data_IF_674259467167
#
_entry.id   IF_674259467167
#
_cell.length_a   1.000
_cell.length_b   1.000
_cell.length_c   1.000
_cell.angle_alpha   90.00
_cell.angle_beta   90.00
_cell.angle_gamma   90.00
#
_symmetry.space_group_name_H-M   'P 1'
#
loop_
_entity.id
_entity.type
_entity.pdbx_description
1 polymer ?
#
# COMPACT_ATOMS: atom_id res chain seq x y z
N UNK A 1 33.15 -36.30 9.29
CA UNK A 1 32.93 -35.11 7.62
C UNK A 1 32.70 -33.94 7.74
N UNK A 2 33.85 -33.28 7.95
CA UNK A 2 33.68 -31.86 7.36
C UNK A 2 33.46 -31.58 6.84
N UNK A 3 31.73 -30.95 6.53
CA UNK A 3 31.15 -29.83 5.61
C UNK A 3 32.09 -28.72 5.62
N UNK A 4 32.31 -28.69 4.70
CA UNK A 4 33.72 -27.47 3.96
C UNK A 4 32.39 -26.21 4.34
N UNK A 5 32.48 -25.10 5.60
CA UNK A 5 31.87 -24.00 5.85
C UNK A 5 32.01 -22.92 4.96
N UNK A 6 33.03 -22.92 4.21
CA UNK A 6 33.40 -21.26 3.32
C UNK A 6 32.61 -22.04 2.15
N UNK A 7 32.01 -23.15 1.35
CA UNK A 7 31.22 -23.37 0.34
C UNK A 7 29.65 -22.68 0.54
N UNK A 8 29.20 -22.47 1.95
CA UNK A 8 27.84 -21.83 2.14
C UNK A 8 27.82 -20.09 1.99
N UNK A 9 29.09 -19.67 2.47
CA UNK A 9 29.17 -18.36 1.91
C UNK A 9 28.71 -17.67 0.74
N UNK A 10 29.33 -18.19 -0.50
CA UNK A 10 29.21 -17.78 -1.71
C UNK A 10 27.82 -17.71 -2.43
N UNK A 11 26.64 -18.13 -2.12
CA UNK A 11 25.23 -17.94 -2.16
C UNK A 11 24.88 -16.40 -1.66
N UNK A 12 24.81 -15.52 -2.95
CA UNK A 12 24.24 -14.34 -2.92
C UNK A 12 22.77 -14.21 -1.66
N UNK A 13 22.32 -13.68 -1.13
CA UNK A 13 21.36 -13.37 -0.18
C UNK A 13 20.11 -13.10 -1.15
N UNK A 14 20.46 -12.86 -2.28
CA UNK A 14 19.13 -12.64 -3.13
C UNK A 14 18.68 -14.17 -3.68
N UNK A 15 19.92 -15.33 -4.48
CA UNK A 15 19.74 -16.46 -4.52
C UNK A 15 19.15 -17.01 -3.48
N UNK A 16 19.24 -16.72 -2.42
CA UNK A 16 19.04 -17.76 -1.04
C UNK A 16 17.69 -17.67 -0.99
N UNK A 17 16.99 -16.25 -1.08
CA UNK A 17 15.90 -15.98 -1.02
C UNK A 17 14.96 -16.33 -1.92
N UNK A 18 15.75 -16.57 -3.35
CA UNK A 18 14.58 -16.79 -4.36
C UNK A 18 14.66 -18.44 -4.34
N UNK A 19 15.19 -18.84 -3.53
CA UNK A 19 15.88 -20.83 -3.08
C UNK A 19 14.30 -20.87 -2.19
N UNK A 20 14.78 -20.00 -1.13
CA UNK A 20 13.23 -20.36 -0.18
C UNK A 20 12.39 -20.35 -0.63
N UNK A 21 11.70 -19.21 -1.44
CA UNK A 21 10.75 -18.96 -1.68
C UNK A 21 9.93 -19.64 -2.81
N UNK A 22 10.75 -20.31 -3.75
CA UNK A 22 10.62 -21.14 -4.48
C UNK A 22 10.20 -22.59 -3.82
N UNK A 23 11.02 -23.02 -2.95
CA UNK A 23 10.54 -24.28 -2.05
C UNK A 23 9.71 -24.17 -1.26
N UNK A 24 9.11 -23.01 -1.06
CA UNK A 24 7.79 -23.17 0.07
C UNK A 24 6.49 -22.80 -0.81
N UNK A 25 7.31 -22.33 -2.28
CA UNK A 25 5.73 -22.35 -3.14
C UNK A 25 5.66 -23.79 -3.69
N UNK A 26 6.79 -24.67 -3.97
CA UNK A 26 6.64 -25.93 -4.58
C UNK A 26 5.63 -26.77 -3.42
N UNK A 27 6.09 -26.61 -2.11
CA UNK A 27 5.22 -27.26 -1.01
C UNK A 27 4.15 -26.83 -0.97
N UNK A 28 3.73 -25.77 -0.70
CA UNK A 28 2.38 -24.84 -0.85
C UNK A 28 1.67 -25.87 -2.47
N UNK A 29 2.17 -26.23 -3.45
CA UNK A 29 1.07 -26.71 -4.68
C UNK A 29 1.08 -28.12 -4.28
N UNK A 30 2.18 -28.67 -3.87
CA UNK A 30 2.01 -30.09 -3.43
C UNK A 30 1.21 -30.40 -2.32
N UNK A 31 1.02 -29.31 -1.17
CA UNK A 31 0.31 -29.97 -0.27
C UNK A 31 -1.29 -29.80 -0.68
N UNK A 32 -1.73 -28.58 -1.67
CA UNK A 32 -2.80 -28.59 -2.37
C UNK A 32 -3.24 -29.34 -3.04
N UNK A 33 -2.45 -29.71 -3.75
CA UNK A 33 -2.50 -31.08 -4.93
C UNK A 33 -3.13 -32.13 -4.35
N UNK A 34 -2.95 -32.37 -2.93
CA UNK A 34 -2.45 -34.10 -1.99
C UNK A 34 -4.03 -33.65 -1.18
N UNK A 35 -4.43 -32.26 -1.30
CA UNK A 35 -5.76 -31.49 -0.58
C UNK A 35 -5.74 -31.70 0.99
N UNK A 36 -4.62 -31.48 1.10
CA UNK A 36 -4.13 -31.18 2.45
C UNK A 36 -3.05 -29.94 2.94
N UNK A 37 -3.92 -29.05 2.76
CA UNK A 37 -3.52 -27.44 3.00
C UNK A 37 -2.36 -27.23 4.37
N UNK A 38 -2.99 -27.75 5.48
CA UNK A 38 -2.14 -28.04 6.77
C UNK A 38 -0.88 -29.12 6.49
N UNK A 39 -0.53 -29.40 5.83
CA UNK A 39 0.61 -29.74 5.53
C UNK A 39 1.71 -28.79 5.27
N UNK A 40 1.45 -27.87 4.91
CA UNK A 40 2.12 -26.83 3.95
C UNK A 40 2.40 -26.09 4.93
N UNK A 41 1.62 -25.40 6.19
CA UNK A 41 1.44 -24.79 7.60
C UNK A 41 2.82 -25.34 8.46
N UNK A 42 2.82 -26.75 8.53
CA UNK A 42 3.75 -27.59 9.22
C UNK A 42 4.85 -27.38 8.61
N UNK A 43 5.07 -27.84 7.40
CA UNK A 43 6.23 -27.71 6.77
C UNK A 43 6.87 -26.03 6.72
N UNK A 44 6.42 -25.02 6.51
CA UNK A 44 6.88 -23.63 6.85
C UNK A 44 7.11 -23.09 8.02
N UNK A 45 6.48 -24.07 9.15
CA UNK A 45 7.03 -23.91 10.34
C UNK A 45 8.45 -24.66 10.72
N UNK A 46 8.69 -26.10 10.80
CA UNK A 46 9.60 -26.51 10.37
C UNK A 46 10.88 -26.39 9.75
N UNK A 47 10.38 -25.78 8.55
CA UNK A 47 11.78 -24.92 7.84
C UNK A 47 12.16 -23.41 8.48
N UNK A 48 11.47 -22.97 8.76
CA UNK A 48 11.80 -22.05 9.69
C UNK A 48 12.53 -21.73 10.91
N UNK A 49 11.94 -23.33 11.56
CA UNK A 49 12.60 -23.96 12.56
C UNK A 49 14.29 -24.09 12.20
N UNK A 50 14.04 -25.34 11.61
CA UNK A 50 15.44 -25.51 10.87
C UNK A 50 16.55 -24.05 10.29
N UNK A 51 16.19 -23.01 9.50
CA UNK A 51 16.74 -21.97 9.10
C UNK A 51 17.26 -21.67 10.22
N UNK A 52 16.28 -20.97 11.33
CA UNK A 52 17.25 -20.19 12.98
C UNK A 52 18.01 -21.03 13.47
N UNK A 53 18.38 -22.56 13.50
CA UNK A 53 18.89 -23.53 13.99
C UNK A 53 20.00 -23.70 13.45
N UNK A 54 20.42 -23.21 12.10
CA UNK A 54 21.47 -22.79 10.92
C UNK A 54 22.26 -21.81 11.28
N UNK A 55 21.60 -20.35 11.66
CA UNK A 55 21.66 -19.10 12.21
C UNK A 55 22.81 -19.30 12.86
N UNK A 56 22.57 -20.25 13.82
CA UNK A 56 23.53 -20.51 15.10
C UNK A 56 23.53 -19.58 16.10
N UNK A 57 22.22 -19.06 16.28
CA UNK A 57 21.52 -18.42 17.12
C UNK A 57 20.97 -18.55 18.43
N UNK A 58 21.47 -20.10 18.96
CA UNK A 58 20.72 -20.51 19.93
C UNK A 58 19.37 -20.39 20.00
N UNK A 59 18.52 -20.71 21.25
CA UNK A 59 17.78 -20.88 21.28
C UNK A 59 16.22 -19.77 21.15
N UNK A 60 16.64 -18.97 21.20
CA UNK A 60 16.29 -17.61 21.08
C UNK A 60 16.33 -17.12 19.82
N UNK A 61 17.32 -17.77 18.43
CA UNK A 61 16.88 -17.56 17.06
C UNK A 61 16.06 -18.63 16.95
N UNK A 62 16.13 -19.85 17.22
CA UNK A 62 15.07 -20.63 16.57
C UNK A 62 13.41 -20.39 17.16
N UNK A 63 13.83 -19.77 18.22
CA UNK A 63 12.05 -19.44 18.54
C UNK A 63 11.76 -17.77 17.84
N UNK A 64 12.26 -17.15 17.54
CA UNK A 64 12.05 -15.77 16.51
C UNK A 64 11.71 -16.37 15.59
N UNK A 65 12.89 -17.12 14.91
CA UNK A 65 12.51 -17.71 13.22
C UNK A 65 11.34 -18.37 12.75
N UNK A 66 10.57 -19.09 14.39
CA UNK A 66 9.14 -19.67 14.11
C UNK A 66 8.48 -19.14 14.31
N UNK A 67 8.77 -17.97 14.91
CA UNK A 67 7.18 -17.05 15.38
C UNK A 67 7.27 -16.01 13.89
N UNK A 68 8.18 -15.58 13.80
CA UNK A 68 8.46 -14.68 12.76
C UNK A 68 7.95 -15.59 11.00
N UNK A 69 8.00 -16.62 10.73
CA UNK A 69 7.59 -17.57 9.85
C UNK A 69 6.52 -18.35 10.17
N UNK A 70 5.84 -18.10 11.00
CA UNK A 70 4.39 -18.73 11.60
C UNK A 70 3.63 -17.54 10.57
N UNK A 71 3.99 -15.73 11.55
CA UNK A 71 3.86 -14.56 10.90
C UNK A 71 3.50 -14.20 9.10
N UNK A 72 4.62 -14.63 8.43
CA UNK A 72 4.62 -15.08 7.30
C UNK A 72 3.50 -15.64 6.83
N UNK A 73 3.78 -17.38 7.57
CA UNK A 73 2.97 -17.84 6.79
C UNK A 73 1.22 -17.57 6.91
N UNK A 74 1.23 -17.10 7.82
CA UNK A 74 -0.77 -15.97 8.37
C UNK A 74 -0.78 -15.15 7.20
N UNK A 75 0.24 -14.65 6.89
CA UNK A 75 0.13 -13.43 5.76
C UNK A 75 0.29 -13.47 4.56
N UNK A 76 1.10 -14.78 4.03
CA UNK A 76 1.27 -15.17 3.01
C UNK A 76 -0.14 -16.01 2.55
N UNK A 77 0.08 -16.80 3.50
CA UNK A 77 -0.99 -17.78 3.03
C UNK A 77 -2.19 -17.61 2.51
N UNK A 78 -3.26 -16.90 2.73
CA UNK A 78 -4.54 -16.22 2.46
C UNK A 78 -4.75 -15.77 0.94
N UNK A 79 -3.47 -15.26 0.44
CA UNK A 79 -2.99 -14.59 -0.89
C UNK A 79 -2.83 -15.76 -1.94
N UNK A 80 -1.80 -16.41 -1.36
CA UNK A 80 -1.71 -17.61 -2.53
C UNK A 80 -3.17 -18.77 -2.54
N UNK A 81 -3.91 -18.41 -1.40
CA UNK A 81 -5.22 -19.13 -1.47
C UNK A 81 -6.38 -18.90 -2.65
N UNK A 82 -6.47 -17.69 -2.13
CA UNK A 82 -7.30 -16.64 -3.24
C UNK A 82 -6.51 -16.68 -4.84
N UNK A 83 -5.32 -16.69 -5.00
CA UNK A 83 -4.61 -16.84 -6.41
C UNK A 83 -5.13 -18.58 -7.12
N UNK A 84 -5.31 -19.26 -5.77
CA UNK A 84 -5.20 -20.70 -6.66
C UNK A 84 -7.12 -20.69 -6.69
N UNK A 85 -7.82 -20.18 -5.88
CA UNK A 85 -9.47 -20.62 -6.57
C UNK A 85 -9.59 -19.98 -8.39
N UNK A 86 -8.81 -19.15 -8.84
CA UNK A 86 -9.00 -18.81 -10.28
C UNK A 86 -8.34 -19.43 -11.02
N UNK A 87 -8.25 -19.37 -12.32
CA UNK A 87 -7.64 -19.69 -12.94
C UNK A 87 -7.14 -18.56 -14.42
N UNK A 88 -6.07 -18.47 -14.88
CA UNK A 88 -5.53 -18.08 -15.77
C UNK A 88 -6.89 -17.42 -17.16
N UNK A 89 -7.03 -18.15 -17.62
CA UNK A 89 -8.44 -18.29 -18.24
C UNK A 89 -9.60 -17.57 -17.77
N UNK A 90 -9.88 -17.68 -16.34
CA UNK A 90 -11.14 -16.93 -15.50
C UNK A 90 -10.86 -15.63 -15.29
N UNK A 91 -9.67 -15.09 -15.08
CA UNK A 91 -8.95 -13.75 -15.14
C UNK A 91 -8.88 -13.09 -16.77
N UNK A 92 -8.19 -13.80 -17.57
CA UNK A 92 -8.89 -13.51 -18.78
C UNK A 92 -10.21 -13.11 -19.35
N UNK A 93 -10.91 -14.20 -18.79
CA UNK A 93 -12.61 -13.62 -18.93
C UNK A 93 -12.95 -12.55 -18.38
N UNK A 94 -12.73 -12.22 -17.15
CA UNK A 94 -13.10 -11.20 -16.35
C UNK A 94 -12.38 -9.90 -16.68
N UNK A 95 -10.97 -10.04 -17.16
CA UNK A 95 -10.74 -8.73 -17.67
C UNK A 95 -11.44 -8.26 -19.45
N UNK A 96 -12.13 -9.20 -19.87
CA UNK A 96 -12.32 -8.76 -21.13
C UNK A 96 -14.02 -7.68 -20.66
N UNK A 97 -14.59 -8.34 -19.40
CA UNK A 97 -15.95 -7.69 -19.26
C UNK A 97 -15.74 -6.28 -19.09
N UNK A 98 -16.51 -5.53 -19.43
CA UNK A 98 -16.28 -3.51 -19.80
C UNK A 98 -16.49 -3.15 -17.86
N UNK A 99 -17.20 -4.02 -17.33
CA UNK A 99 -17.77 -3.36 -15.92
C UNK A 99 -16.45 -3.37 -14.88
N UNK A 100 -15.58 -4.59 -14.96
CA UNK A 100 -14.37 -4.72 -14.38
C UNK A 100 -13.04 -4.23 -14.95
N UNK A 101 -13.10 -3.77 -16.03
CA UNK A 101 -12.35 -2.62 -16.26
C UNK A 101 -12.32 -1.23 -16.37
N UNK A 102 -13.78 -0.73 -15.71
CA UNK A 102 -14.56 0.23 -15.87
C UNK A 102 -13.90 0.76 -14.09
N UNK A 103 -14.05 -0.88 -13.44
CA UNK A 103 -13.68 -1.18 -11.70
C UNK A 103 -12.29 -0.69 -11.49
N UNK A 104 -11.50 -1.61 -12.31
CA UNK A 104 -10.25 -1.53 -12.43
C UNK A 104 -9.73 0.09 -12.50
N UNK A 105 -10.45 0.64 -13.40
CA UNK A 105 -9.80 2.21 -13.54
C UNK A 105 -9.76 2.88 -12.46
N UNK A 106 -11.40 2.88 -12.47
CA UNK A 106 -12.06 3.89 -10.90
C UNK A 106 -10.98 3.64 -9.82
N UNK A 107 -10.20 2.05 -9.41
CA UNK A 107 -9.58 1.81 -7.95
C UNK A 107 -8.44 2.08 -8.67
N UNK A 108 -7.36 2.23 -9.47
CA UNK A 108 -6.39 3.46 -9.99
C UNK A 108 -6.22 4.36 -9.90
N UNK A 109 -7.54 5.60 -10.60
CA UNK A 109 -7.35 6.63 -10.70
C UNK A 109 -7.83 7.15 -9.49
N UNK A 110 -9.13 6.93 -8.79
CA UNK A 110 -9.45 7.68 -7.43
C UNK A 110 -8.09 7.68 -6.46
N UNK A 111 -7.50 6.67 -6.43
CA UNK A 111 -6.27 6.30 -5.08
C UNK A 111 -5.42 7.71 -5.45
N UNK A 112 -4.89 7.93 -6.88
CA UNK A 112 -3.47 8.37 -7.51
C UNK A 112 -4.39 9.69 -7.42
N UNK A 113 -5.26 10.30 -7.46
CA UNK A 113 -5.74 11.52 -7.33
C UNK A 113 -5.85 11.92 -5.64
N UNK A 114 -6.40 10.95 -5.40
CA UNK A 114 -6.67 11.04 -3.40
C UNK A 114 -4.64 11.47 -3.04
N UNK A 115 -3.98 10.27 -3.65
CA UNK A 115 -2.83 10.61 -3.10
C UNK A 115 -1.91 12.18 -3.60
N UNK A 116 -2.48 12.44 -4.77
CA UNK A 116 -1.92 13.40 -5.44
C UNK A 116 -2.33 14.86 -4.44
N UNK A 117 -3.80 14.97 -3.74
CA UNK A 117 -3.85 15.72 -3.01
C UNK A 117 -3.72 15.76 -1.77
N UNK A 118 -3.69 14.11 -1.41
CA UNK A 118 -2.61 14.32 0.02
C UNK A 118 -1.57 15.01 0.44
N UNK A 119 -0.61 14.86 -0.88
CA UNK A 119 0.60 15.06 -0.89
C UNK A 119 0.64 16.82 -1.29
N UNK A 120 0.04 17.36 -1.76
CA UNK A 120 0.17 18.76 -2.29
C UNK A 120 -0.53 19.52 -1.27
N UNK A 121 -1.66 18.89 -0.23
CA UNK A 121 -1.78 19.31 1.18
C UNK A 121 -0.87 18.93 2.53
N UNK A 122 -0.57 18.38 2.02
CA UNK A 122 0.21 17.31 3.31
C UNK A 122 1.70 17.62 3.38
N UNK A 123 2.59 17.48 2.11
CA UNK A 123 3.97 17.90 2.06
C UNK A 123 3.97 19.11 2.91
N UNK A 124 3.26 20.47 2.27
CA UNK A 124 3.86 21.65 3.46
C UNK A 124 3.52 21.28 4.68
N UNK A 125 2.10 20.67 5.29
CA UNK A 125 2.00 20.89 6.87
C UNK A 125 3.24 19.80 7.30
N UNK A 126 3.31 18.73 6.58
CA UNK A 126 4.89 17.79 7.23
C UNK A 126 6.08 18.93 7.24
N UNK A 127 6.31 19.59 6.42
CA UNK A 127 7.49 20.60 6.47
C UNK A 127 7.60 21.96 7.59
N UNK A 128 6.10 22.30 7.90
CA UNK A 128 5.97 22.83 8.90
C UNK A 128 5.91 22.67 10.63
N UNK A 129 5.58 21.09 10.62
CA UNK A 129 5.62 19.68 11.84
C UNK A 129 7.05 19.57 12.00
N UNK A 130 8.09 19.78 11.06
CA UNK A 130 9.21 19.76 11.13
C UNK A 130 10.00 20.94 12.20
N UNK A 131 9.56 21.62 13.01
CA UNK A 131 9.38 22.51 13.97
C UNK A 131 8.75 22.61 14.85
N UNK A 132 9.07 22.64 16.16
CA UNK A 132 8.65 22.69 17.54
C UNK A 132 7.74 23.84 17.32
N UNK A 133 6.53 23.88 17.46
CA UNK A 133 5.81 24.90 18.00
C UNK A 133 4.74 24.36 19.10
N UNK A 134 4.21 25.83 19.68
CA UNK A 134 3.05 25.58 20.38
C UNK A 134 1.92 24.91 19.96
N UNK A 135 1.44 24.23 20.21
CA UNK A 135 0.12 22.86 19.49
C UNK A 135 0.63 22.33 18.88
N UNK A 136 1.63 22.01 18.31
CA UNK A 136 2.28 20.99 17.44
C UNK A 136 1.94 19.52 17.19
N UNK A 137 1.37 18.99 19.01
CA UNK A 137 1.07 17.59 19.17
C UNK A 137 -0.43 17.83 19.17
N UNK A 138 -1.10 19.02 18.84
CA UNK A 138 -2.36 18.61 18.75
C UNK A 138 -2.87 18.67 17.34
N UNK A 139 -1.95 19.36 16.26
CA UNK A 139 -1.98 19.28 14.78
C UNK A 139 -1.33 18.03 14.57
N UNK A 140 -0.67 17.34 15.09
CA UNK A 140 -0.09 15.58 15.06
C UNK A 140 -1.32 14.80 15.29
N UNK A 141 -1.99 14.83 16.30
CA UNK A 141 -3.11 14.37 16.84
C UNK A 141 -4.11 13.88 15.74
N UNK A 142 -4.58 15.29 15.50
CA UNK A 142 -5.86 15.64 14.45
C UNK A 142 -4.99 14.86 12.65
N UNK A 143 -3.91 15.40 12.31
CA UNK A 143 -3.58 14.15 11.21
C UNK A 143 -4.05 12.89 11.39
N UNK A 144 -3.92 11.59 12.07
CA UNK A 144 -3.77 10.79 12.85
C UNK A 144 -5.38 10.55 13.57
N UNK A 145 -6.14 11.41 13.56
CA UNK A 145 -7.23 10.89 13.57
C UNK A 145 -7.95 10.07 12.72
N UNK A 146 -7.97 10.39 11.88
CA UNK A 146 -8.51 9.45 10.64
C UNK A 146 -8.25 7.89 10.79
N UNK A 147 -7.06 7.55 10.84
CA UNK A 147 -6.18 6.11 11.67
C UNK A 147 -7.43 5.54 12.74
N UNK A 148 -7.94 5.69 13.40
CA UNK A 148 -9.03 5.28 14.81
C UNK A 148 -10.38 5.88 14.01
N UNK A 149 -10.72 6.32 13.47
CA UNK A 149 -12.23 6.75 12.67
C UNK A 149 -12.80 5.64 12.29
N UNK A 150 -13.80 4.64 12.68
CA UNK A 150 -14.44 3.35 11.59
C UNK A 150 -14.62 4.19 10.30
N UNK A 151 -14.07 3.19 9.25
CA UNK A 151 -14.00 3.99 7.52
C UNK A 151 -15.66 4.33 7.22
N UNK A 152 -16.72 3.40 7.26
CA UNK A 152 -18.27 3.76 6.98
C UNK A 152 -18.46 5.42 8.17
N UNK A 153 -18.26 5.38 9.44
CA UNK A 153 -18.19 7.04 10.14
C UNK A 153 -17.25 7.85 9.24
N UNK A 154 -16.10 7.31 8.78
CA UNK A 154 -15.70 8.12 8.10
C UNK A 154 -16.25 8.85 6.91
N UNK A 155 -16.73 7.95 5.84
CA UNK A 155 -17.32 8.05 4.63
C UNK A 155 -18.60 9.03 5.23
N UNK A 156 -19.11 8.80 5.90
CA UNK A 156 -20.47 9.46 6.47
C UNK A 156 -20.51 11.20 7.44
N UNK A 157 -19.18 10.75 7.84
CA UNK A 157 -18.48 12.89 7.90
C UNK A 157 -18.08 13.31 7.10
N UNK A 158 -17.10 12.80 5.78
CA UNK A 158 -16.80 13.34 4.60
C UNK A 158 -18.66 13.43 3.63
N UNK A 159 -19.74 13.12 3.55
CA UNK A 159 -20.72 12.85 3.12
C UNK A 159 -21.49 14.04 3.85
N UNK A 160 -21.94 14.24 4.86
CA UNK A 160 -21.78 15.57 5.66
C UNK A 160 -21.49 16.72 5.59
N UNK A 161 -20.09 16.97 5.67
CA UNK A 161 -19.10 17.54 5.58
C UNK A 161 -19.12 18.48 4.14
N UNK A 162 -19.23 17.66 3.11
CA UNK A 162 -18.87 18.35 1.97
C UNK A 162 -19.98 18.16 0.56
N UNK A 163 -21.32 17.38 1.59
CA UNK A 163 -22.33 16.77 0.67
C UNK A 163 -23.30 17.88 0.32
N UNK A 164 -24.57 18.02 -0.18
CA UNK A 164 -25.99 18.86 -0.59
C UNK A 164 -25.95 19.66 0.72
N UNK A 165 -26.20 19.46 2.66
CA UNK A 165 -26.25 19.66 2.88
C UNK A 165 -24.98 20.36 3.99
N UNK A 166 -23.84 20.22 3.34
CA UNK A 166 -22.72 20.69 3.69
C UNK A 166 -22.10 21.84 3.94
N UNK A 167 -21.08 22.39 3.62
CA UNK A 167 -20.12 23.49 3.32
C UNK A 167 -20.02 24.17 1.89
N UNK A 168 -20.24 23.17 0.83
CA UNK A 168 -19.81 23.09 -0.40
C UNK A 168 -21.20 22.32 -1.41
N UNK A 169 -22.49 22.98 -0.90
CA UNK A 169 -23.72 22.42 -1.62
C UNK A 169 -23.58 22.16 -3.12
N UNK A 170 -22.93 22.67 -3.62
CA UNK A 170 -22.82 22.41 -5.37
C UNK A 170 -21.40 21.42 -5.43
N UNK A 171 -21.24 21.21 -4.69
CA UNK A 171 -20.08 19.80 -5.42
C UNK A 171 -20.46 18.68 -4.95
N UNK A 172 -20.50 18.13 -6.47
CA UNK A 172 -21.10 16.75 -6.55
C UNK A 172 -20.63 15.56 -5.72
N UNK A 173 -20.91 15.18 -4.54
CA UNK A 173 -19.82 14.05 -3.34
C UNK A 173 -20.75 13.23 -3.61
N UNK A 174 -21.80 12.52 -3.24
CA UNK A 174 -22.45 11.58 -3.65
C UNK A 174 -22.71 11.02 -4.67
N UNK A 175 -21.97 9.53 -5.15
CA UNK A 175 -21.50 8.77 -6.28
C UNK A 175 -20.61 9.70 -7.62
N UNK A 176 -20.19 10.42 -6.60
CA UNK A 176 -18.90 11.41 -8.02
C UNK A 176 -17.66 11.41 -7.48
N UNK A 177 -16.25 11.02 -8.52
CA UNK A 177 -15.15 11.36 -8.34
C UNK A 177 -15.18 12.41 -7.28
N UNK A 178 -14.95 13.80 -6.87
CA UNK A 178 -15.27 14.39 -6.09
C UNK A 178 -15.27 13.55 -4.96
N UNK A 179 -16.55 13.35 -4.41
CA UNK A 179 -16.51 12.75 -3.20
C UNK A 179 -15.94 11.40 -2.89
N UNK A 180 -15.41 10.87 -3.76
CA UNK A 180 -14.41 9.44 -4.22
C UNK A 180 -13.42 10.10 -3.34
N UNK A 181 -12.74 10.89 -3.86
CA UNK A 181 -11.44 11.66 -3.85
C UNK A 181 -11.35 12.36 -2.63
N UNK A 182 -12.47 13.31 -1.76
CA UNK A 182 -12.19 13.16 -0.56
C UNK A 182 -12.14 12.36 0.42
N UNK A 183 -13.03 11.31 0.21
CA UNK A 183 -12.98 10.12 1.20
C UNK A 183 -12.26 9.50 1.23
N UNK A 184 -11.29 9.07 -0.15
CA UNK A 184 -10.03 8.56 -0.27
C UNK A 184 -8.90 9.27 0.61
N UNK A 185 -8.98 10.83 0.54
CA UNK A 185 -8.17 11.54 0.89
C UNK A 185 -7.75 11.36 2.28
N UNK A 186 -9.36 12.05 2.85
CA UNK A 186 -9.48 11.36 4.20
C UNK A 186 -8.93 10.36 4.93
N UNK A 187 -8.64 9.00 4.80
CA UNK A 187 -8.33 7.87 5.26
C UNK A 187 -6.65 7.86 4.96
N UNK A 188 -6.01 8.22 3.52
CA UNK A 188 -5.12 7.67 3.30
C UNK A 188 -3.71 9.17 3.62
N UNK A 189 -4.57 10.14 3.72
CA UNK A 189 -3.94 11.53 4.26
C UNK A 189 -2.47 11.24 5.19
N UNK A 190 -2.71 10.99 6.55
CA UNK A 190 -1.79 10.47 7.28
C UNK A 190 -0.55 10.02 7.03
N UNK A 191 -0.55 8.99 6.00
CA UNK A 191 0.38 7.49 5.72
C UNK A 191 1.06 9.17 4.61
N UNK A 192 0.96 9.82 3.48
CA UNK A 192 1.35 10.76 3.07
C UNK A 192 2.09 11.95 3.77
N UNK A 193 1.16 12.33 4.92
CA UNK A 193 1.73 13.40 5.76
C UNK A 193 3.21 12.89 6.61
N UNK A 194 2.81 11.78 6.99
CA UNK A 194 3.92 11.10 8.76
C UNK A 194 5.02 10.87 7.83
N UNK A 195 5.11 10.04 6.39
CA UNK A 195 6.01 9.93 5.35
C UNK A 195 6.88 10.88 4.90
N UNK A 196 6.31 12.05 4.79
CA UNK A 196 7.15 13.75 4.19
C UNK A 196 7.59 13.89 5.64
N UNK A 197 6.93 13.70 6.85
CA UNK A 197 7.70 14.65 8.10
C UNK A 197 8.93 13.56 8.04
N UNK A 198 8.54 12.54 8.41
CA UNK A 198 10.50 11.44 8.57
C UNK A 198 10.98 12.00 7.40
N UNK A 199 10.84 11.83 6.09
CA UNK A 199 11.44 12.23 5.06
C UNK A 199 12.26 13.48 5.39
N UNK A 200 11.91 14.60 5.96
CA UNK A 200 12.02 16.12 6.47
C UNK A 200 12.87 15.73 7.69
N UNK A 201 12.62 15.02 8.63
CA UNK A 201 13.42 14.92 10.11
C UNK A 201 14.45 14.32 9.74
N UNK A 202 14.63 13.30 8.66
CA UNK A 202 16.09 12.77 8.59
C UNK A 202 17.14 13.35 7.82
N UNK A 203 16.25 14.99 7.39
CA UNK A 203 17.70 15.71 6.59
C UNK A 203 18.02 16.67 7.46
N UNK A 204 19.72 16.25 7.64
CA UNK A 204 21.11 17.29 8.14
C UNK A 204 20.72 18.47 8.24
N UNK A 205 20.39 19.04 9.94
CA UNK A 205 19.83 20.20 10.05
C UNK A 205 21.57 21.00 9.65
N UNK A 206 22.50 20.47 9.90
CA UNK A 206 24.39 21.42 9.58
C UNK A 206 24.39 21.31 8.08
N UNK A 207 23.89 20.61 7.25
CA UNK A 207 23.45 20.60 5.79
C UNK A 207 22.70 21.58 5.17
N UNK A 208 21.55 22.12 5.74
CA UNK A 208 20.45 23.39 6.01
C UNK A 208 21.17 24.34 6.16
N UNK A 209 22.30 24.23 7.63
CA UNK A 209 23.16 25.51 8.00
C UNK A 209 24.40 26.02 7.25
N UNK A 210 24.94 25.07 7.01
CA UNK A 210 26.13 25.59 5.53
C UNK A 210 25.32 25.90 4.29
N UNK A 211 24.54 25.58 3.94
CA UNK A 211 24.10 25.99 2.49
C UNK A 211 23.44 28.17 3.01
N UNK A 212 23.06 27.71 4.11
CA UNK A 212 22.81 29.65 4.52
C UNK A 212 23.87 30.13 4.82
N UNK A 213 24.77 29.16 5.31
CA UNK A 213 26.28 30.13 6.03
C UNK A 213 27.21 30.90 4.24
N UNK A 214 26.73 29.97 3.28
CA UNK A 214 27.02 30.30 1.89
C UNK A 214 25.92 31.39 1.17
N UNK A 215 25.11 32.27 2.23
CA UNK A 215 24.27 32.93 1.32
C UNK A 215 22.66 32.45 0.62
N UNK A 216 22.74 31.18 0.74
CA UNK A 216 21.82 30.93 0.24
C UNK A 216 20.47 30.96 1.10
N UNK A 217 19.65 31.63 0.73
CA UNK A 217 18.14 32.23 1.44
C UNK A 217 17.24 30.49 1.50
N UNK A 218 16.11 31.07 2.66
CA UNK A 218 15.20 30.00 3.09
C UNK A 218 14.70 28.96 1.86
N UNK A 219 14.53 29.42 0.66
CA UNK A 219 13.70 28.76 -0.27
C UNK A 219 14.77 28.17 -1.00
N UNK A 220 16.04 29.01 -1.41
CA UNK A 220 17.06 27.92 -1.94
C UNK A 220 17.44 27.01 -1.25
N UNK A 221 17.96 26.99 0.14
CA UNK A 221 18.08 25.68 0.67
C UNK A 221 16.98 24.72 1.15
N UNK A 222 15.76 25.01 0.70
CA UNK A 222 14.72 24.20 0.78
C UNK A 222 14.38 23.59 -0.61
N UNK A 223 14.76 24.08 -1.30
CA UNK A 223 14.99 23.83 -3.17
C UNK A 223 16.16 22.86 -3.56
N UNK A 224 17.13 23.32 -2.85
CA UNK A 224 18.44 22.55 -2.92
C UNK A 224 18.75 21.56 -2.11
N UNK A 225 18.43 21.77 -1.07
CA UNK A 225 18.70 20.65 -0.13
C UNK A 225 18.20 19.67 0.74
N UNK A 226 16.97 20.57 1.29
CA UNK A 226 16.08 19.59 2.17
C UNK A 226 14.92 19.22 0.62
N UNK A 227 14.83 19.46 0.30
CA UNK A 227 13.56 18.68 -0.79
C UNK A 227 14.23 17.35 -1.46
N UNK A 228 15.49 17.70 -2.02
CA UNK A 228 15.81 16.85 -2.91
C UNK A 228 16.40 15.56 -1.38
N UNK A 229 16.76 15.59 -0.42
CA UNK A 229 17.22 15.20 0.13
C UNK A 229 16.65 13.47 0.75
N UNK A 230 14.76 14.85 1.38
CA UNK A 230 13.55 14.38 2.16
C UNK A 230 13.15 13.60 0.72
N UNK A 231 12.68 13.30 -0.17
CA UNK A 231 12.73 13.39 -1.66
C UNK A 231 11.87 11.85 -1.45
N UNK A 232 12.73 10.67 -0.40
CA UNK A 232 12.67 9.69 -0.72
C UNK A 232 11.18 9.34 0.79
N UNK A 233 11.66 9.85 2.04
CA UNK A 233 10.32 9.77 2.72
C UNK A 233 8.82 10.16 2.30
N UNK A 234 8.87 11.18 1.26
CA UNK A 234 7.91 12.07 0.78
C UNK A 234 7.26 10.93 -0.52
N UNK A 235 8.16 9.81 -0.94
CA UNK A 235 7.81 9.02 -1.77
C UNK A 235 7.15 8.14 -1.23
N UNK A 236 8.02 7.34 -0.13
CA UNK A 236 7.55 6.06 0.48
C UNK A 236 5.89 6.39 1.23
N UNK A 237 5.91 8.03 1.89
CA UNK A 237 4.60 8.35 2.12
C UNK A 237 3.58 8.17 1.16
N UNK A 238 3.50 8.72 0.02
CA UNK A 238 2.48 8.97 -1.23
C UNK A 238 2.31 7.90 -1.25
N UNK A 239 3.41 6.24 -1.40
CA UNK A 239 3.23 4.85 -2.10
C UNK A 239 2.10 4.39 -0.81
N UNK A 240 2.44 4.74 0.35
CA UNK A 240 1.31 4.03 1.37
C UNK A 240 0.15 4.85 1.30
N UNK A 241 0.27 5.88 1.05
CA UNK A 241 -1.12 6.53 1.19
C UNK A 241 -1.97 6.11 -0.03
N UNK A 242 -1.19 6.04 -1.20
CA UNK A 242 -1.78 5.20 -2.96
C UNK A 242 -2.34 3.82 -2.37
N UNK A 243 -1.62 2.82 -1.38
CA UNK A 243 -2.05 1.61 -1.26
C UNK A 243 -2.95 1.60 -0.02
N UNK A 244 -2.59 2.70 0.87
CA UNK A 244 -3.80 2.51 1.89
C UNK A 244 -5.65 3.32 1.33
N UNK A 245 -5.74 4.33 0.22
CA UNK A 245 -6.21 4.24 -0.51
C UNK A 245 -7.24 3.37 -1.52
N UNK A 246 -6.66 2.56 -1.80
CA UNK A 246 -6.86 1.67 -3.45
C UNK A 246 -7.23 0.20 -2.41
N UNK A 247 -7.09 0.21 -0.89
CA UNK A 247 -8.01 -0.89 0.17
C UNK A 247 -8.94 -0.28 0.85
N UNK A 248 -9.36 0.80 0.06
CA UNK A 248 -10.39 1.24 1.11
C UNK A 248 -11.94 1.03 0.61
N UNK A 249 -12.63 0.72 1.42
CA UNK A 249 -14.18 -0.22 1.33
C UNK A 249 -15.30 0.52 2.21
N UNK A 250 -14.88 1.25 3.29
CA UNK A 250 -16.44 1.48 4.26
C UNK A 250 -16.15 2.76 3.90
N UNK A 251 -15.61 3.70 3.59
CA UNK A 251 -15.87 5.48 3.08
C UNK A 251 -16.28 5.36 1.82
N UNK A 252 -15.71 4.28 1.06
CA UNK A 252 -16.35 4.18 -0.50
C UNK A 252 -17.61 4.05 -0.66
N UNK A 253 -17.84 3.04 0.32
CA UNK A 253 -19.34 2.53 -0.11
C UNK A 253 -20.16 3.14 0.53
N UNK A 254 -19.68 4.46 1.33
CA UNK A 254 -20.95 5.28 1.96
C UNK A 254 -21.22 6.32 1.10
N UNK A 255 -20.06 6.74 0.44
CA UNK A 255 -20.21 8.13 -0.31
C UNK A 255 -19.83 7.19 -1.85
N UNK A 256 -19.50 6.72 -2.57
CA UNK A 256 -19.17 6.68 -4.09
C UNK A 256 -19.22 5.16 -4.17
N UNK A 257 -20.79 4.29 -3.75
CA UNK A 257 -20.58 3.29 -4.18
C UNK A 257 -21.02 2.62 -5.55
N UNK A 258 -21.53 3.76 -6.32
CA UNK A 258 -21.69 3.60 -7.93
C UNK A 258 -20.64 5.14 -8.17
N UNK A 259 -19.85 5.14 -8.76
CA UNK A 259 -19.31 6.21 -9.39
C UNK A 259 -19.45 6.67 -10.70
N UNK A 260 -19.76 7.84 -11.41
CA UNK A 260 -19.62 8.60 -12.52
C UNK A 260 -18.63 9.06 -12.96
N UNK A 261 -17.97 8.53 -13.67
CA UNK A 261 -16.39 8.68 -13.94
C UNK A 261 -16.65 9.14 -15.63
N UNK A 262 -15.48 10.62 -15.86
CA UNK A 262 -14.96 10.01 -17.19
C UNK A 262 -14.03 8.66 -17.80
N UNK A 263 -14.63 8.23 -18.71
CA UNK A 263 -13.82 6.64 -18.74
C UNK A 263 -13.08 7.04 -20.39
N UNK A 264 -11.79 7.04 -20.40
CA UNK A 264 -11.24 7.92 -21.61
C UNK A 264 -11.30 6.51 -22.99
N UNK A 265 -11.06 5.09 -22.65
CA UNK A 265 -11.57 4.22 -23.68
C UNK A 265 -12.71 4.21 -24.45
N UNK A 266 -13.90 4.79 -23.68
CA UNK A 266 -15.27 4.71 -24.00
C UNK A 266 -15.41 6.11 -24.82
N UNK A 267 -14.52 7.06 -24.43
CA UNK A 267 -14.98 8.85 -24.47
C UNK A 267 -16.06 9.40 -24.23
N UNK A 268 -16.70 9.22 -22.74
CA UNK A 268 -17.85 9.68 -22.30
C UNK A 268 -17.90 8.87 -20.64
N UNK A 269 -18.95 9.54 -20.01
CA UNK A 269 -18.65 9.00 -19.11
C UNK A 269 -19.78 8.21 -18.28
N UNK A 270 -19.17 6.89 -17.46
CA UNK A 270 -19.29 6.02 -17.04
C UNK A 270 -20.30 5.79 -15.85
N UNK A 271 -20.96 4.73 -15.47
CA UNK A 271 -21.24 4.23 -13.83
C UNK A 271 -19.87 3.26 -13.59
N UNK A 272 -18.98 3.50 -12.53
CA UNK A 272 -18.13 2.21 -12.40
C UNK A 272 -18.20 1.68 -10.60
N UNK A 273 -17.98 0.59 -10.37
CA UNK A 273 -17.51 0.49 -8.64
C UNK A 273 -16.57 0.91 -8.67
N UNK A 274 -15.98 0.99 -7.66
CA UNK A 274 -14.84 1.00 -6.83
C UNK A 274 -14.53 -0.91 -6.45
N UNK A 275 -13.10 -1.13 -6.50
CA UNK A 275 -12.88 -2.55 -6.55
C UNK A 275 -13.44 -3.45 -5.51
N UNK A 276 -12.85 -3.06 -4.10
CA UNK A 276 -13.39 -3.20 -3.18
C UNK A 276 -14.99 -3.68 -2.94
N UNK A 277 -15.97 -2.41 -3.38
CA UNK A 277 -17.02 -2.40 -3.62
C UNK A 277 -17.64 -3.24 -4.10
N UNK A 278 -16.89 -3.64 -5.64
CA UNK A 278 -17.58 -4.67 -6.57
C UNK A 278 -17.26 -6.15 -5.98
N UNK A 279 -16.21 -6.18 -5.74
CA UNK A 279 -15.69 -7.55 -5.14
C UNK A 279 -16.58 -8.06 -3.90
N UNK A 280 -17.13 -7.08 -2.95
CA UNK A 280 -17.68 -7.60 -1.79
C UNK A 280 -19.16 -7.67 -2.52
N UNK A 281 -19.83 -7.10 -3.41
CA UNK A 281 -21.22 -7.08 -4.16
C UNK A 281 -21.02 -8.82 -5.45
N UNK A 282 -20.06 -8.67 -5.57
CA UNK A 282 -20.00 -10.31 -6.35
C UNK A 282 -19.86 -11.33 -5.77
N UNK A 283 -19.11 -11.37 -4.44
CA UNK A 283 -19.63 -12.64 -3.54
C UNK A 283 -20.79 -13.13 -3.35
N UNK A 284 -21.47 -12.47 -3.62
CA UNK A 284 -23.46 -12.83 -3.75
C UNK A 284 -23.60 -13.25 -5.19
N UNK A 285 -23.48 -13.12 -5.76
CA UNK A 285 -23.53 -13.11 -7.05
C UNK A 285 -22.79 -13.72 -8.02
N UNK A 286 -21.62 -13.60 -8.24
CA UNK A 286 -20.86 -14.76 -8.80
C UNK A 286 -19.40 -15.37 -8.33
N UNK A 287 -19.87 -15.69 -7.45
CA UNK A 287 -18.09 -16.06 -6.49
C UNK A 287 -16.80 -15.81 -7.52
N UNK A 288 -17.05 -16.40 -9.04
CA UNK A 288 -15.66 -16.48 -9.76
C UNK A 288 -15.27 -15.43 -9.95
N UNK A 289 -16.42 -14.77 -10.41
CA UNK A 289 -16.31 -13.40 -10.91
C UNK A 289 -15.38 -12.59 -10.12
N UNK A 290 -15.90 -12.05 -8.67
CA UNK A 290 -15.42 -11.90 -7.41
C UNK A 290 -13.93 -12.07 -7.18
N UNK A 291 -13.41 -13.24 -7.42
CA UNK A 291 -12.60 -14.17 -7.03
C UNK A 291 -11.43 -13.58 -8.24
N UNK A 292 -11.68 -13.77 -9.15
CA UNK A 292 -11.05 -13.39 -10.58
C UNK A 292 -10.84 -11.34 -10.68
N UNK A 293 -11.46 -10.66 -10.11
CA UNK A 293 -11.20 -9.12 -9.85
C UNK A 293 -10.65 -9.02 -8.99
N UNK A 294 -10.54 -9.86 -7.56
CA UNK A 294 -10.02 -9.45 -6.71
C UNK A 294 -8.66 -9.48 -6.43
N UNK A 295 -8.18 -10.95 -7.37
CA UNK A 295 -6.60 -11.18 -8.07
C UNK A 295 -6.43 -10.29 -9.16
N UNK A 296 -7.12 -9.56 -9.82
CA UNK A 296 -6.64 -8.41 -10.89
C UNK A 296 -6.24 -7.15 -10.29
N UNK A 297 -6.82 -7.11 -9.33
CA UNK A 297 -6.48 -6.02 -7.60
C UNK A 297 -5.18 -5.97 -7.17
N UNK A 298 -4.90 -7.29 -6.69
CA UNK A 298 -4.04 -8.01 -5.73
C UNK A 298 -2.68 -7.77 -7.08
N UNK A 299 -2.86 -8.05 -7.91
CA UNK A 299 -1.74 -8.46 -8.94
C UNK A 299 -1.13 -6.60 -9.23
N UNK A 300 -2.09 -5.77 -9.38
CA UNK A 300 -1.76 -4.95 -10.13
C UNK A 300 -1.31 -3.50 -8.63
N UNK A 301 -2.08 -3.87 -6.88
CA UNK A 301 -1.36 -3.57 -6.35
C UNK A 301 0.22 -3.91 -6.10
N UNK A 302 0.87 -4.95 -6.24
CA UNK A 302 1.92 -5.98 -6.02
C UNK A 302 2.87 -5.27 -7.17
N UNK A 303 2.55 -5.30 -8.65
CA UNK A 303 3.24 -4.23 -9.46
C UNK A 303 3.52 -3.22 -8.94
N UNK A 304 2.65 -2.36 -8.68
CA UNK A 304 2.87 -0.69 -8.27
C UNK A 304 3.58 -0.55 -6.75
N UNK A 305 3.23 -2.08 -6.04
CA UNK A 305 4.47 -1.63 -4.76
C UNK A 305 5.74 -2.09 -5.33
N UNK A 306 5.91 -3.09 -5.93
CA UNK A 306 7.19 -3.91 -6.10
C UNK A 306 8.23 -2.11 -6.83
N UNK A 307 7.22 -2.07 -8.17
CA UNK A 307 7.86 -0.57 -9.07
C UNK A 307 8.38 0.35 -8.35
N UNK A 308 7.09 0.96 -7.09
CA UNK A 308 8.03 1.42 -6.57
C UNK A 308 8.58 1.37 -5.88
N UNK A 309 8.72 0.43 -4.84
CA UNK A 309 10.43 0.09 -4.07
C UNK A 309 11.04 -0.47 -5.01
N UNK A 310 11.70 -0.55 -6.12
CA UNK A 310 12.43 -0.88 -6.83
C UNK A 310 13.22 0.64 -7.11
N UNK A 311 12.71 1.54 -7.35
CA UNK A 311 12.75 2.95 -7.54
C UNK A 311 13.23 3.87 -6.50
N UNK A 312 12.77 3.56 -5.67
CA UNK A 312 12.90 4.44 -4.43
C UNK A 312 14.41 3.67 -4.02
N UNK A 313 14.74 2.26 -4.06
CA UNK A 313 16.00 1.62 -3.81
C UNK A 313 17.06 2.09 -4.47
N UNK A 314 17.33 2.38 -5.96
CA UNK A 314 17.79 3.00 -6.83
C UNK A 314 18.35 3.89 -6.69
N UNK A 315 17.62 5.04 -6.39
CA UNK A 315 17.79 6.47 -6.03
C UNK A 315 19.21 6.64 -4.16
N UNK A 316 19.36 5.32 -3.55
CA UNK A 316 20.31 4.94 -2.64
C UNK A 316 21.55 4.43 -3.17
N UNK A 317 22.02 4.28 -4.53
CA UNK A 317 23.16 4.38 -4.97
C UNK A 317 24.28 5.33 -5.13
N UNK A 318 23.35 6.19 -5.34
CA UNK A 318 24.41 7.75 -5.74
C UNK A 318 24.40 8.69 -4.90
N UNK A 319 24.69 8.18 -3.50
CA UNK A 319 24.81 9.08 -2.12
C UNK A 319 25.88 7.88 -1.59
#
# INVERSE_FOLDING_TARGET
VLVDRDRVTSISPRALVLAVAAVQLTAFLVASALGRPTWYVAFAVASAACLGALADRGTFGIAAAILGGALLVALVYPLVTLVSFTSPGAVLAALARPDVRRTLYVSLYGPLLATLLACLLGVPLALLLRRDFPGGPVVEALIDLPLVVPHSVAGLAVLLAFGESGAFPTLPVLGAVPGLVLALTFVSAPYAVNGAREGFEAVDRDAERAARSLGASRFETFRRVTAPLAVRGVLSGAVLSWARAVSEYGAVAVVAYNVSVFYPPAGERVQAMFGSVFVVRELDVNFDAAVAVAVCLLAVCVAVFLVVRTLTRETGRWT
#
